data_IF_109379468343
#
_entry.id   IF_109379468343
#
_cell.length_a   1.000
_cell.length_b   1.000
_cell.length_c   1.000
_cell.angle_alpha   90.00
_cell.angle_beta   90.00
_cell.angle_gamma   90.00
#
_symmetry.space_group_name_H-M   'P 1'
#
loop_
_entity.id
_entity.type
_entity.pdbx_description
1 polymer ?
#
# COMPACT_ATOMS: atom_id res chain seq x y z
N UNK A 1 20.26 -11.04 5.48
CA UNK A 1 19.33 -10.35 6.29
C UNK A 1 17.51 -10.24 5.15
N UNK A 2 16.34 -10.95 5.34
CA UNK A 2 15.67 -10.55 4.40
C UNK A 2 14.34 -10.22 5.13
N UNK A 3 13.42 -9.45 4.20
CA UNK A 3 12.12 -9.10 5.31
C UNK A 3 11.12 -9.60 4.38
N UNK A 4 10.36 -10.55 4.58
CA UNK A 4 8.94 -10.51 3.98
C UNK A 4 7.69 -10.58 4.37
N UNK A 5 6.71 -9.68 3.88
CA UNK A 5 5.55 -9.06 4.00
C UNK A 5 4.29 -9.49 3.32
N UNK A 6 3.59 -9.32 4.00
CA UNK A 6 2.29 -10.29 3.23
C UNK A 6 1.07 -9.89 3.58
N UNK A 7 0.33 -9.06 2.62
CA UNK A 7 -0.81 -8.68 3.12
C UNK A 7 -1.96 -9.02 1.80
N UNK A 8 -2.20 -10.42 2.13
CA UNK A 8 -3.31 -11.33 1.10
C UNK A 8 -4.47 -11.43 1.96
N UNK A 9 -5.50 -10.43 1.06
CA UNK A 9 -7.16 -10.86 2.23
C UNK A 9 -8.21 -11.00 0.47
N UNK A 10 -8.86 -10.98 1.11
CA UNK A 10 -10.36 -10.37 0.20
C UNK A 10 -10.52 -8.77 -0.04
N UNK A 11 -10.79 -8.32 -1.41
CA UNK A 11 -10.98 -6.54 -1.46
C UNK A 11 -12.13 -6.30 -0.13
N UNK A 12 -11.52 -4.67 -0.08
CA UNK A 12 -11.88 -3.77 0.91
C UNK A 12 -13.21 -3.54 0.80
N UNK A 13 -14.27 -3.62 1.45
CA UNK A 13 -15.61 -3.45 1.61
C UNK A 13 -16.63 -3.31 0.57
N UNK A 14 -16.88 -4.26 0.15
CA UNK A 14 -17.59 -4.59 -1.29
C UNK A 14 -18.86 -4.29 -0.83
N UNK A 15 -19.33 -3.07 -1.62
CA UNK A 15 -20.77 -2.14 -1.91
C UNK A 15 -21.44 -2.40 -3.06
N UNK A 16 -22.43 -2.83 -3.13
CA UNK A 16 -23.30 -2.29 -4.20
C UNK A 16 -23.77 -1.01 -4.77
N UNK A 17 -23.38 -0.58 -6.01
CA UNK A 17 -24.09 0.49 -6.34
C UNK A 17 -25.23 0.37 -6.27
N UNK A 18 -25.68 1.89 -5.26
CA UNK A 18 -26.93 2.39 -5.43
C UNK A 18 -27.83 3.15 -6.49
N UNK A 19 -29.21 3.03 -6.54
CA UNK A 19 -29.69 2.99 -8.19
C UNK A 19 -29.62 4.67 -7.91
N UNK A 20 -29.69 5.57 -8.96
CA UNK A 20 -29.60 7.08 -8.97
C UNK A 20 -28.25 7.84 -8.85
N UNK A 21 -26.93 7.57 -8.27
CA UNK A 21 -25.33 7.93 -8.02
C UNK A 21 -25.02 8.00 -9.28
N UNK A 22 -24.80 9.47 -9.83
CA UNK A 22 -23.92 9.65 -10.71
C UNK A 22 -22.58 9.05 -10.22
N UNK A 23 -22.04 8.97 -11.49
CA UNK A 23 -20.43 8.05 -11.74
C UNK A 23 -19.39 8.40 -10.79
N UNK A 24 -19.12 9.86 -10.28
CA UNK A 24 -18.30 10.42 -9.31
C UNK A 24 -19.10 9.83 -7.62
N UNK A 25 -20.35 10.22 -7.45
CA UNK A 25 -20.75 9.68 -6.02
C UNK A 25 -20.72 8.35 -5.77
N UNK A 26 -20.78 7.63 -7.27
CA UNK A 26 -20.48 6.03 -6.91
C UNK A 26 -18.99 5.62 -6.55
N UNK A 27 -18.03 6.48 -7.39
CA UNK A 27 -16.38 6.03 -7.12
C UNK A 27 -16.02 6.33 -5.73
N UNK A 28 -16.69 7.89 -5.44
CA UNK A 28 -16.30 8.35 -4.03
C UNK A 28 -17.12 6.89 -3.21
N UNK A 29 -17.98 6.87 -3.10
CA UNK A 29 -18.67 5.56 -1.86
C UNK A 29 -17.78 4.51 -2.01
N UNK A 30 -17.03 4.45 -2.70
CA UNK A 30 -16.20 3.09 -2.67
C UNK A 30 -14.78 3.37 -3.52
N UNK A 31 -14.63 4.24 -2.93
CA UNK A 31 -13.24 5.01 -2.96
C UNK A 31 -11.77 3.49 -2.86
N UNK A 32 -11.95 3.21 -2.40
CA UNK A 32 -11.01 2.20 -2.54
C UNK A 32 -10.40 1.42 -3.73
N UNK A 33 -11.52 1.15 -4.56
CA UNK A 33 -11.62 0.70 -5.50
C UNK A 33 -11.22 1.53 -7.22
N UNK A 34 -11.05 2.53 -6.59
CA UNK A 34 -10.42 3.61 -7.87
C UNK A 34 -8.94 4.40 -7.28
N UNK A 35 -8.27 4.57 -8.60
CA UNK A 35 -7.01 4.55 -7.98
C UNK A 35 -6.68 6.11 -7.93
N UNK A 36 -7.40 7.26 -8.41
CA UNK A 36 -7.13 8.27 -8.56
C UNK A 36 -7.64 8.86 -7.21
N UNK A 37 -8.69 8.22 -6.42
CA UNK A 37 -9.34 8.40 -5.02
C UNK A 37 -8.01 7.87 -3.74
N UNK A 38 -7.68 6.44 -4.27
CA UNK A 38 -6.93 5.75 -3.13
C UNK A 38 -5.62 5.08 -3.52
N UNK A 39 -5.28 5.10 -4.92
CA UNK A 39 -4.13 4.32 -5.39
C UNK A 39 -4.58 2.30 -5.54
N UNK A 40 -3.88 1.88 -5.13
CA UNK A 40 -4.17 0.46 -5.18
C UNK A 40 -3.77 0.05 -3.68
N UNK A 41 -3.47 -1.12 -3.82
CA UNK A 41 -3.56 -2.19 -2.47
C UNK A 41 -2.09 -1.97 -1.99
N UNK A 42 -1.15 -1.85 -2.96
CA UNK A 42 0.21 -1.65 -2.26
C UNK A 42 0.14 0.14 -1.59
N UNK A 43 -0.21 0.50 -2.05
CA UNK A 43 -0.27 2.04 -1.19
C UNK A 43 -1.09 2.35 -0.20
N UNK A 44 -2.30 1.61 -0.38
CA UNK A 44 -3.92 1.28 0.80
C UNK A 44 -3.19 0.44 1.80
N UNK A 45 -2.58 -0.96 1.72
CA UNK A 45 -2.58 -1.65 2.78
C UNK A 45 -0.99 -2.26 2.69
N UNK A 46 -0.39 -2.53 1.52
CA UNK A 46 1.39 -2.70 2.17
C UNK A 46 2.10 -1.70 2.88
N UNK A 47 1.77 -0.51 2.87
CA UNK A 47 1.82 0.93 3.18
C UNK A 47 2.17 0.54 4.67
N UNK A 48 1.76 -0.11 5.27
CA UNK A 48 1.92 -0.32 6.61
C UNK A 48 2.76 -1.43 7.23
N UNK A 49 3.03 -2.54 5.96
CA UNK A 49 4.07 -3.48 6.00
C UNK A 49 5.40 -2.97 5.68
N UNK A 50 5.33 -1.63 4.64
CA UNK A 50 6.85 -1.22 4.51
C UNK A 50 7.23 -0.10 5.40
N UNK A 51 5.84 0.49 6.29
CA UNK A 51 6.47 1.23 7.50
C UNK A 51 7.19 0.36 8.48
N UNK A 52 6.09 -0.84 8.61
CA UNK A 52 6.99 -1.80 9.59
C UNK A 52 8.80 -2.25 9.18
N UNK A 53 8.89 -2.36 7.66
CA UNK A 53 9.99 -3.01 7.36
C UNK A 53 11.18 -2.19 7.55
N UNK A 54 10.42 -0.76 6.79
CA UNK A 54 11.51 0.64 7.07
C UNK A 54 11.83 0.30 8.43
N UNK A 55 10.87 0.75 9.64
CA UNK A 55 11.27 0.93 11.01
C UNK A 55 12.28 -0.28 11.38
N UNK A 56 12.24 -1.78 11.02
CA UNK A 56 12.95 -2.43 10.98
C UNK A 56 14.49 -2.12 10.67
N UNK A 57 14.85 -1.51 9.42
CA UNK A 57 15.94 -1.13 8.87
C UNK A 57 16.18 0.06 9.16
N UNK A 58 16.00 0.85 10.74
CA UNK A 58 16.53 1.82 10.88
C UNK A 58 16.00 2.99 10.39
N UNK A 59 14.69 3.40 9.90
CA UNK A 59 13.67 4.34 8.95
C UNK A 59 14.34 4.53 7.56
N UNK A 60 15.86 3.57 7.38
CA UNK A 60 15.75 3.64 5.69
C UNK A 60 14.74 3.54 5.10
N UNK A 61 14.57 3.48 3.41
CA UNK A 61 14.21 3.36 2.38
C UNK A 61 14.70 2.77 1.62
N UNK A 62 14.15 2.10 0.70
CA UNK A 62 15.18 1.31 -0.77
C UNK A 62 15.22 2.05 -1.75
N UNK A 63 16.43 1.81 -2.13
CA UNK A 63 16.81 2.76 -3.36
C UNK A 63 16.44 2.45 -4.37
N UNK A 64 15.73 1.61 -4.56
CA UNK A 64 14.88 0.95 -5.86
C UNK A 64 14.27 -0.29 -5.30
N UNK A 65 13.20 -0.40 -6.55
CA UNK A 65 12.39 -1.80 -6.17
C UNK A 65 11.80 -2.38 -8.07
N UNK A 66 11.16 -3.21 -8.01
CA UNK A 66 10.85 -3.79 -9.34
C UNK A 66 9.51 -4.67 -8.65
N UNK A 67 8.29 -4.98 -9.90
CA UNK A 67 7.40 -5.14 -9.28
C UNK A 67 6.73 -5.77 -10.77
N UNK A 68 6.00 -6.75 -9.81
CA UNK A 68 4.61 -7.05 -11.08
C UNK A 68 3.46 -7.55 -10.43
N UNK A 69 2.48 -7.07 -11.37
CA UNK A 69 1.13 -7.07 -10.62
C UNK A 69 -0.05 -7.12 -11.51
N UNK A 70 -0.91 -7.84 -11.75
CA UNK A 70 -2.20 -7.14 -12.50
C UNK A 70 -3.58 -7.36 -12.12
N UNK A 71 -4.68 -7.55 -12.84
CA UNK A 71 -6.04 -7.74 -12.83
C UNK A 71 -6.47 -9.31 -13.30
N UNK A 72 -6.56 -10.14 -12.78
CA UNK A 72 -6.93 -11.62 -12.93
C UNK A 72 -7.94 -12.02 -13.06
N UNK A 73 -8.87 -11.86 -12.09
CA UNK A 73 -10.42 -12.57 -11.56
C UNK A 73 -11.38 -11.63 -10.76
N UNK A 74 -10.65 -10.67 -10.37
CA UNK A 74 -11.43 -9.65 -9.57
C UNK A 74 -12.12 -8.49 -10.79
N UNK A 75 -12.62 -8.87 -11.89
CA UNK A 75 -12.97 -8.27 -13.16
C UNK A 75 -14.05 -7.40 -13.52
N UNK A 76 -15.37 -7.61 -12.51
CA UNK A 76 -16.75 -7.37 -12.33
C UNK A 76 -16.36 -5.34 -11.79
N UNK A 77 -17.59 -5.05 -12.37
CA UNK A 77 -17.69 -3.70 -12.05
C UNK A 77 -17.33 -3.19 -11.03
N UNK A 78 -17.97 -3.86 -9.84
CA UNK A 78 -17.92 -3.66 -8.13
C UNK A 78 -16.55 -3.40 -7.79
N UNK A 79 -15.20 -3.97 -8.74
CA UNK A 79 -13.53 -3.96 -8.40
C UNK A 79 -13.07 -2.92 -8.85
N UNK A 80 -14.23 -2.12 -9.37
CA UNK A 80 -13.07 -0.96 -10.23
C UNK A 80 -11.95 -1.01 -10.98
N UNK A 81 -10.97 -0.05 -10.84
CA UNK A 81 -9.86 0.26 -12.06
C UNK A 81 -8.77 -0.26 -11.29
N UNK A 82 -8.47 -1.21 -10.14
CA UNK A 82 -7.52 -1.60 -9.38
C UNK A 82 -6.80 -2.70 -9.62
N UNK A 83 -5.86 -3.48 -9.45
CA UNK A 83 -5.27 -4.45 -9.69
C UNK A 83 -5.79 -5.30 -9.05
N UNK A 84 -5.54 -7.05 -8.89
CA UNK A 84 -6.24 -8.01 -8.05
C UNK A 84 -4.96 -8.64 -7.05
N UNK A 85 -3.78 -8.20 -7.49
CA UNK A 85 -2.35 -8.77 -6.95
C UNK A 85 -1.68 -8.24 -7.36
N UNK A 86 -0.30 -8.01 -6.63
CA UNK A 86 0.90 -7.43 -6.87
C UNK A 86 1.92 -8.13 -5.71
N UNK A 87 3.32 -8.22 -6.29
CA UNK A 87 4.44 -8.91 -5.69
C UNK A 87 5.55 -7.88 -6.50
N UNK A 88 6.32 -7.10 -4.80
CA UNK A 88 7.55 -6.45 -5.03
C UNK A 88 8.73 -6.34 -4.03
N UNK A 89 9.48 -6.60 -4.93
CA UNK A 89 10.48 -6.51 -4.01
C UNK A 89 11.57 -5.61 -4.26
N UNK A 90 11.87 -4.73 -2.84
CA UNK A 90 12.49 -3.24 -2.58
C UNK A 90 13.82 -3.89 -2.42
N UNK A 91 14.96 -2.81 -3.06
CA UNK A 91 16.49 -3.26 -2.34
C UNK A 91 17.10 -2.44 -1.21
N UNK A 92 17.47 -2.22 -0.37
CA UNK A 92 18.42 -1.34 0.43
C UNK A 92 19.84 -0.74 0.05
N UNK A 93 20.41 0.33 0.08
CA UNK A 93 21.77 0.40 -0.38
C UNK A 93 22.57 -0.66 0.21
N UNK A 94 22.29 -1.11 1.07
CA UNK A 94 23.10 -2.19 1.74
C UNK A 94 23.20 -3.75 1.62
N UNK A 95 22.23 -3.89 0.41
CA UNK A 95 21.57 -5.12 -0.64
C UNK A 95 20.78 -5.84 0.40
N UNK A 96 19.94 -5.23 1.38
CA UNK A 96 18.85 -6.04 1.96
C UNK A 96 17.63 -5.91 1.18
N UNK A 97 16.80 -6.63 0.69
CA UNK A 97 15.69 -7.21 0.62
C UNK A 97 14.73 -7.17 1.19
N UNK A 98 13.30 -6.58 0.74
CA UNK A 98 12.06 -6.83 1.09
C UNK A 98 11.53 -7.20 0.04
N UNK A 99 11.04 -8.71 -0.15
CA UNK A 99 9.91 -9.33 -0.57
C UNK A 99 8.55 -9.02 -0.02
N UNK A 100 7.46 -8.33 -0.58
CA UNK A 100 6.18 -7.60 -0.58
C UNK A 100 5.42 -8.42 -1.40
N UNK A 101 4.14 -8.95 -1.01
CA UNK A 101 3.27 -9.37 -1.56
C UNK A 101 1.81 -8.27 -1.09
N UNK A 102 0.48 -8.12 -1.62
CA UNK A 102 -0.70 -7.97 -1.50
C UNK A 102 -1.59 -8.67 -2.51
N UNK A 103 -2.63 -8.91 -2.38
CA UNK A 103 -3.87 -9.43 -2.99
C UNK A 103 -5.12 -9.24 -2.33
N UNK A 104 -5.88 -8.50 -3.26
CA UNK A 104 -7.30 -8.61 -2.87
C UNK A 104 -8.43 -9.09 -3.80
N UNK A 105 -8.27 -10.92 -3.71
CA UNK A 105 -9.01 -12.09 -3.92
C UNK A 105 -9.61 -12.78 -2.91
N UNK A 106 -10.68 -13.02 -3.40
CA UNK A 106 -11.89 -14.04 -2.74
C UNK A 106 -11.60 -15.23 -2.82
N UNK A 107 -11.23 -16.07 -1.59
CA UNK A 107 -10.90 -17.94 -1.83
C UNK A 107 -10.05 -18.32 -1.98
N UNK A 108 -9.28 -17.15 -1.23
CA UNK A 108 -7.24 -17.88 -2.12
C UNK A 108 -7.07 -17.63 -0.15
N UNK A 109 -5.38 -18.51 0.10
CA UNK A 109 -4.95 -18.16 1.05
C UNK A 109 -4.50 -16.50 1.62
N UNK A 110 -5.22 -16.79 2.52
CA UNK A 110 -4.62 -15.29 3.13
C UNK A 110 -3.84 -15.31 4.55
N UNK A 111 -3.18 -13.93 4.64
CA UNK A 111 -2.34 -14.12 5.83
C UNK A 111 -1.79 -12.59 5.88
N UNK A 112 -1.72 -11.96 6.86
CA UNK A 112 -1.24 -10.58 7.47
C UNK A 112 -0.13 -10.86 8.27
N UNK A 113 1.53 -10.67 7.57
CA UNK A 113 2.62 -11.23 8.55
C UNK A 113 3.73 -9.93 7.76
N UNK A 114 4.89 -9.38 8.79
CA UNK A 114 5.84 -9.37 8.51
C UNK A 114 6.99 -10.22 9.18
N UNK A 115 7.74 -10.77 8.49
CA UNK A 115 8.49 -11.66 8.66
C UNK A 115 9.69 -11.37 9.03
N UNK A 116 10.81 -10.92 9.61
CA UNK A 116 12.19 -10.76 9.32
C UNK A 116 13.38 -11.83 9.84
N UNK A 117 14.04 -12.20 8.40
CA UNK A 117 14.63 -13.60 8.56
C UNK A 117 16.99 -13.22 8.67
N UNK A 118 17.02 -13.52 9.72
CA UNK A 118 18.11 -13.37 10.25
C UNK A 118 18.97 -14.63 9.90
N UNK A 119 20.41 -14.78 9.75
CA UNK A 119 21.56 -15.74 10.10
C UNK A 119 20.86 -16.39 11.26
N UNK A 120 20.39 -16.05 12.54
CA UNK A 120 20.40 -16.80 13.82
C UNK A 120 19.01 -17.22 13.93
N UNK A 121 17.96 -16.60 13.32
CA UNK A 121 16.69 -16.79 13.68
C UNK A 121 15.80 -15.79 12.89
N UNK A 122 14.59 -16.08 13.13
CA UNK A 122 13.59 -15.24 12.75
C UNK A 122 12.69 -14.64 13.93
N UNK A 123 12.39 -12.84 13.45
CA UNK A 123 11.35 -12.24 14.12
C UNK A 123 10.15 -12.25 13.51
N UNK A 124 8.80 -12.76 13.68
CA UNK A 124 7.77 -12.09 13.36
C UNK A 124 7.33 -11.24 14.19
N UNK A 125 7.06 -10.03 13.45
CA UNK A 125 6.59 -8.74 14.13
C UNK A 125 5.33 -8.55 14.44
N UNK A 126 4.31 -9.37 13.81
CA UNK A 126 2.45 -9.52 14.16
C UNK A 126 2.57 -10.30 15.06
N UNK A 127 3.20 -11.19 15.47
CA UNK A 127 2.87 -12.13 16.44
C UNK A 127 4.00 -12.31 17.50
N UNK A 128 4.32 -11.23 17.30
CA UNK A 128 5.64 -10.41 18.72
C UNK A 128 6.97 -11.15 19.15
N UNK A 129 7.30 -11.66 18.03
CA UNK A 129 7.85 -12.99 18.40
C UNK A 129 9.45 -13.28 17.82
N UNK A 130 10.59 -13.58 18.49
CA UNK A 130 11.58 -14.16 18.25
C UNK A 130 11.93 -15.35 18.38
N UNK A 131 12.71 -16.28 17.08
CA UNK A 131 12.80 -17.68 17.18
C UNK A 131 14.59 -17.69 16.46
N UNK A 132 14.95 -18.83 17.38
CA UNK A 132 16.38 -18.96 16.93
C UNK A 132 17.46 -19.25 18.06
N UNK A 133 18.74 -18.69 17.77
CA UNK A 133 19.53 -18.67 18.81
C UNK A 133 19.16 -18.18 20.05
N UNK A 134 18.66 -16.87 20.05
CA UNK A 134 17.54 -16.11 21.13
C UNK A 134 16.21 -16.23 21.26
N UNK A 135 15.49 -16.89 21.63
CA UNK A 135 14.24 -16.95 21.45
C UNK A 135 13.91 -15.54 22.55
N UNK A 136 12.75 -15.24 22.13
CA UNK A 136 12.02 -14.14 23.14
C UNK A 136 10.42 -13.90 22.42
N UNK A 137 9.26 -13.49 23.63
CA UNK A 137 7.84 -13.32 22.95
C UNK A 137 7.43 -12.34 23.95
N UNK A 138 6.65 -11.04 23.60
CA UNK A 138 6.03 -10.27 24.08
C UNK A 138 4.99 -10.92 24.85
N UNK A 139 4.15 -10.67 26.14
CA UNK A 139 3.28 -11.26 26.23
C UNK A 139 2.34 -10.19 27.07
N UNK A 140 2.39 -8.79 26.60
CA UNK A 140 1.80 -7.90 27.41
C UNK A 140 0.44 -7.63 26.77
N UNK A 141 -0.43 -6.63 26.72
CA UNK A 141 -1.54 -6.01 25.83
C UNK A 141 -1.30 -4.86 25.80
N UNK A 142 -1.84 -4.41 24.35
CA UNK A 142 -1.79 -3.22 23.89
C UNK A 142 -2.50 -3.13 22.45
N UNK A 143 -3.37 -1.85 22.68
CA UNK A 143 -4.16 -1.58 21.49
C UNK A 143 -2.88 -0.42 20.77
N UNK A 144 -2.58 -0.61 19.57
CA UNK A 144 -2.02 0.24 18.85
C UNK A 144 -2.61 1.49 18.38
N UNK A 145 -4.41 1.54 18.34
CA UNK A 145 -4.72 3.00 18.02
C UNK A 145 -5.35 3.65 19.15
N UNK A 146 -5.45 2.82 20.74
CA UNK A 146 -5.68 3.40 21.41
C UNK A 146 -4.18 4.22 22.27
N UNK A 147 -3.02 3.60 22.09
CA UNK A 147 -1.76 4.14 22.17
C UNK A 147 -1.49 5.57 21.07
N UNK A 148 -1.84 5.41 20.00
CA UNK A 148 -1.78 6.63 18.78
C UNK A 148 -2.78 8.04 19.11
N UNK A 149 -3.79 7.29 19.70
CA UNK A 149 -5.07 8.52 20.27
C UNK A 149 -4.43 8.76 21.49
N UNK A 150 -3.68 7.99 22.84
CA UNK A 150 -2.94 9.26 23.98
C UNK A 150 -1.97 9.69 23.95
N UNK A 151 -1.28 9.46 22.47
CA UNK A 151 -0.08 10.42 22.15
C UNK A 151 -0.55 11.75 21.75
N UNK A 152 -1.88 11.68 20.92
CA UNK A 152 -2.15 12.82 19.82
C UNK A 152 -2.87 13.48 21.01
N UNK A 153 -3.57 12.67 21.93
CA UNK A 153 -4.18 14.21 22.94
C UNK A 153 -3.37 14.38 23.39
N UNK A 154 -2.34 13.69 24.21
CA UNK A 154 -1.51 14.37 25.24
C UNK A 154 -0.38 15.33 24.17
N UNK A 155 -0.18 15.50 22.99
CA UNK A 155 0.42 16.32 21.94
C UNK A 155 -0.59 17.74 22.43
N UNK A 156 -1.47 17.33 22.05
CA UNK A 156 -2.55 18.43 21.84
C UNK A 156 -2.72 19.15 23.64
N UNK A 157 -3.07 19.21 24.30
CA UNK A 157 -3.27 18.98 25.81
C UNK A 157 -1.73 19.56 25.88
N UNK A 158 -0.58 19.17 25.93
CA UNK A 158 0.92 20.06 26.24
C UNK A 158 0.95 20.77 25.36
N UNK A 159 0.35 20.99 23.81
CA UNK A 159 0.74 22.15 23.06
C UNK A 159 2.23 21.82 22.38
N UNK A 160 2.70 20.64 22.54
CA UNK A 160 3.65 20.10 22.42
C UNK A 160 3.41 18.95 20.71
N UNK A 161 3.11 19.09 19.85
CA UNK A 161 2.91 18.16 18.74
C UNK A 161 4.25 17.04 18.27
N UNK A 162 3.43 15.96 18.20
CA UNK A 162 4.45 15.07 17.30
C UNK A 162 4.24 15.03 15.97
N UNK A 163 5.38 15.14 15.62
CA UNK A 163 5.18 15.25 14.14
C UNK A 163 6.75 13.48 13.60
N UNK A 164 5.43 13.02 12.66
CA UNK A 164 6.52 11.71 12.41
C UNK A 164 6.85 11.40 10.83
N UNK A 165 7.08 12.90 10.47
CA UNK A 165 7.12 13.00 8.87
C UNK A 165 8.26 12.77 8.47
N UNK A 166 9.11 12.94 9.03
CA UNK A 166 10.75 12.85 8.79
C UNK A 166 10.96 10.92 8.82
N UNK A 167 9.70 9.68 9.05
CA UNK A 167 10.14 8.95 8.68
C UNK A 167 8.88 8.25 7.86
N UNK A 168 7.85 9.12 7.99
CA UNK A 168 6.28 8.33 7.79
C UNK A 168 6.32 9.03 6.32
N UNK A 169 7.18 9.91 5.54
CA UNK A 169 6.85 9.99 4.28
C UNK A 169 7.78 9.48 3.39
N UNK A 170 9.08 9.36 3.71
CA UNK A 170 10.36 8.36 3.41
C UNK A 170 9.46 7.02 3.22
N UNK A 171 8.62 6.76 4.18
CA UNK A 171 7.90 4.91 4.13
C UNK A 171 6.76 5.04 3.09
N UNK A 172 6.09 6.28 2.72
CA UNK A 172 4.95 6.14 2.22
C UNK A 172 5.04 6.06 1.02
N UNK A 173 6.74 6.22 0.49
CA UNK A 173 7.33 6.94 -0.76
C UNK A 173 7.66 5.71 -1.59
N UNK A 174 7.93 4.67 -0.49
CA UNK A 174 8.26 3.42 -0.82
C UNK A 174 7.15 2.52 -1.41
N UNK A 175 6.00 2.63 -0.79
CA UNK A 175 4.51 2.05 -1.29
C UNK A 175 4.23 2.96 -2.79
N UNK A 176 4.19 3.76 -2.92
CA UNK A 176 4.20 4.45 -4.25
C UNK A 176 5.32 4.11 -5.28
N UNK A 177 6.55 4.15 -4.42
CA UNK A 177 7.36 3.46 -5.46
C UNK A 177 7.40 1.92 -6.28
N UNK A 178 6.86 1.26 -5.52
CA UNK A 178 6.20 -0.51 -5.49
C UNK A 178 5.26 -0.48 -6.82
N UNK A 179 4.02 1.29 -6.34
CA UNK A 179 2.84 0.92 -7.22
C UNK A 179 2.92 1.30 -8.64
N UNK A 180 3.93 1.85 -8.36
CA UNK A 180 4.28 2.42 -10.19
C UNK A 180 5.13 1.29 -10.94
N UNK A 181 5.82 0.38 -10.02
CA UNK A 181 6.89 -0.17 -10.38
C UNK A 181 5.83 -1.71 -11.19
N UNK A 182 4.85 -1.57 -10.20
CA UNK A 182 3.79 -2.62 -10.83
C UNK A 182 2.63 -2.15 -11.78
N UNK A 183 2.67 -1.45 -11.84
CA UNK A 183 1.72 -0.35 -12.91
C UNK A 183 2.56 -0.46 -14.71
N UNK A 184 3.71 -0.18 -14.33
CA UNK A 184 4.39 0.03 -15.39
C UNK A 184 5.62 -1.26 -15.86
N UNK A 185 5.33 -1.76 -14.84
CA UNK A 185 6.43 -2.68 -15.38
C UNK A 185 7.78 -3.12 -15.16
N UNK A 186 8.19 -1.58 -14.87
CA UNK A 186 9.76 -0.99 -15.00
C UNK A 186 10.15 -0.90 -13.47
N UNK A 187 11.93 -1.02 -13.29
CA UNK A 187 12.66 -0.86 -12.37
C UNK A 187 12.65 0.36 -12.39
N UNK A 188 12.60 0.85 -10.49
CA UNK A 188 11.77 1.90 -10.37
C UNK A 188 13.04 2.49 -9.72
N UNK A 189 13.07 3.56 -9.17
CA UNK A 189 14.59 3.68 -8.38
C UNK A 189 13.71 5.27 -7.23
N UNK A 190 14.21 5.09 -5.88
CA UNK A 190 14.13 5.89 -5.10
C UNK A 190 13.96 7.84 -5.99
N UNK A 191 14.80 7.59 -6.66
CA UNK A 191 15.39 9.52 -7.19
C UNK A 191 14.42 9.98 -7.87
N UNK A 192 14.10 8.45 -8.99
CA UNK A 192 12.92 9.32 -10.23
C UNK A 192 11.97 9.19 -9.71
N UNK A 193 11.74 8.56 -8.21
CA UNK A 193 10.18 9.28 -7.98
C UNK A 193 9.68 10.67 -7.15
N UNK A 194 11.07 10.84 -6.54
CA UNK A 194 11.83 12.02 -5.82
C UNK A 194 11.27 13.49 -7.03
N UNK A 195 11.23 12.97 -7.92
CA UNK A 195 11.85 13.79 -9.63
C UNK A 195 10.51 14.28 -10.05
N UNK A 196 9.79 12.82 -9.99
CA UNK A 196 8.55 12.82 -10.87
C UNK A 196 7.73 13.57 -10.40
N UNK A 197 6.87 14.00 -11.46
CA UNK A 197 5.77 15.15 -11.53
C UNK A 197 4.35 14.61 -11.69
N UNK A 198 4.60 13.12 -11.98
CA UNK A 198 3.46 12.14 -12.33
C UNK A 198 2.19 12.81 -10.91
N UNK A 199 0.77 12.33 -11.59
CA UNK A 199 -0.01 12.56 -10.60
C UNK A 199 -1.22 11.93 -10.80
N UNK A 200 -2.16 11.52 -10.12
CA UNK A 200 -3.62 11.23 -11.12
C UNK A 200 -4.41 12.00 -11.16
N UNK A 201 -4.46 12.41 -12.05
CA UNK A 201 -5.83 13.68 -12.56
C UNK A 201 -7.04 13.33 -12.12
N UNK A 202 -7.73 14.48 -11.73
CA UNK A 202 -7.74 15.93 -11.35
C UNK A 202 -7.00 15.98 -10.46
N UNK A 203 -6.26 17.42 -10.65
CA UNK A 203 -5.76 18.01 -9.42
C UNK A 203 -6.14 18.03 -8.37
N UNK A 204 -5.91 18.28 -6.97
CA UNK A 204 -7.04 18.69 -6.11
C UNK A 204 -7.94 20.35 -6.16
N UNK A 205 -7.05 20.77 -6.64
CA UNK A 205 -7.79 22.07 -7.13
C UNK A 205 -8.54 22.34 -8.04
N UNK A 206 -8.43 21.11 -9.04
CA UNK A 206 -9.77 21.30 -9.78
C UNK A 206 -10.78 20.43 -9.80
N UNK A 207 -10.82 19.39 -8.69
CA UNK A 207 -12.03 18.81 -7.76
C UNK A 207 -13.17 19.68 -7.04
N UNK A 208 -14.15 19.14 -7.62
CA UNK A 208 -15.50 19.69 -7.30
C UNK A 208 -16.49 18.81 -7.78
N UNK A 209 -17.97 18.98 -6.68
CA UNK A 209 -18.83 18.05 -6.60
C UNK A 209 -19.88 18.19 -8.19
N UNK A 210 -20.00 17.20 -8.79
CA UNK A 210 -20.52 16.85 -9.89
C UNK A 210 -19.49 16.90 -10.95
N UNK A 211 -18.31 17.05 -10.96
CA UNK A 211 -17.07 16.78 -12.18
C UNK A 211 -17.28 15.26 -12.73
N UNK A 212 -17.17 14.76 -13.61
CA UNK A 212 -16.84 13.86 -14.23
C UNK A 212 -15.31 13.15 -13.75
N UNK A 213 -15.71 11.74 -13.24
CA UNK A 213 -14.25 11.39 -12.88
C UNK A 213 -13.63 11.10 -13.89
N UNK A 214 -11.83 10.56 -13.99
CA UNK A 214 -11.09 10.25 -14.50
C UNK A 214 -11.02 9.05 -15.05
N UNK A 215 -11.86 7.81 -14.57
CA UNK A 215 -12.07 6.90 -14.56
C UNK A 215 -13.21 6.13 -15.31
N UNK A 216 -13.41 5.57 -16.16
CA UNK A 216 -14.87 5.71 -16.87
C UNK A 216 -14.96 3.74 -16.65
N UNK A 217 -16.17 3.49 -16.86
CA UNK A 217 -16.39 2.33 -16.79
C UNK A 217 -16.59 1.95 -18.41
N UNK A 218 -16.26 1.21 -18.92
CA UNK A 218 -16.45 0.24 -20.51
C UNK A 218 -17.34 -0.52 -20.73
N UNK A 219 -17.69 -0.86 -21.97
CA UNK A 219 -19.24 -1.06 -22.34
C UNK A 219 -19.72 -2.42 -21.76
N UNK A 220 -19.00 -2.84 -21.52
CA UNK A 220 -19.08 -3.97 -20.10
C UNK A 220 -19.17 -4.01 -19.02
N UNK A 221 -18.81 -3.08 -18.40
CA UNK A 221 -19.28 -2.30 -16.85
C UNK A 221 -17.95 -2.03 -16.02
N UNK A 222 -16.60 -2.85 -17.00
CA UNK A 222 -15.67 -3.03 -15.74
C UNK A 222 -14.23 -1.54 -16.14
N UNK A 223 -13.65 -1.31 -15.32
CA UNK A 223 -12.98 -0.17 -15.65
C UNK A 223 -11.78 -0.62 -16.17
N UNK A 224 -10.99 0.28 -17.13
CA UNK A 224 -9.72 0.18 -17.73
C UNK A 224 -8.35 0.30 -15.95
N UNK A 225 -7.92 -0.85 -16.05
CA UNK A 225 -6.72 -1.22 -15.69
C UNK A 225 -5.35 -0.41 -15.98
N UNK A 226 -3.91 0.00 -15.74
CA UNK A 226 -2.45 0.17 -15.44
C UNK A 226 -2.49 -1.28 -16.65
N UNK A 227 -1.57 -1.33 -17.72
CA UNK A 227 -0.74 -2.04 -18.27
C UNK A 227 0.41 -2.57 -18.02
N UNK A 228 1.25 -3.25 -17.44
CA UNK A 228 2.60 -3.24 -17.29
C UNK A 228 3.20 -3.70 -18.99
N UNK A 229 4.02 -3.16 -19.19
CA UNK A 229 5.40 -2.72 -20.32
C UNK A 229 4.07 -1.78 -21.82
N UNK A 230 3.15 -1.11 -20.89
CA UNK A 230 2.34 -0.02 -21.86
C UNK A 230 2.32 1.18 -21.06
N UNK A 231 1.90 1.08 -19.81
CA UNK A 231 1.54 2.03 -18.98
C UNK A 231 2.98 3.37 -18.52
N UNK A 232 2.54 4.15 -19.04
CA UNK A 232 3.87 5.50 -19.09
C UNK A 232 3.57 6.32 -17.29
N UNK A 233 4.00 5.91 -16.38
CA UNK A 233 4.03 7.18 -15.08
C UNK A 233 5.41 7.71 -14.43
N UNK A 234 6.49 7.02 -15.17
CA UNK A 234 7.93 7.40 -14.94
C UNK A 234 8.64 7.41 -16.21
#
# INVERSE_FOLDING_TARGET
>A
MSIEENFLRAPCVIIDRKPGLSEIQWQCSTQYHFRWLSGDDVVQSLVHNLDRASWVMHNQVPVKCHGLGGRSSMTEPIYGDVFDHHSVIYEFANGVRIYAFCRTTTGCYDEYSSIVFGSKGKADIMGCRITGETNWRWTGQCDPYQKEHDVLFAAIRSGKPVNNGDYMVPSTMAGVMGQISCYTGKEVTLEQIKKSDYYYPPKPEECHDGMEPPSKAEANGSYPVPLPGRTQMI
#
